data_IF_111678571328
#
_entry.id   IF_111678571328
#
_cell.length_a   1.000
_cell.length_b   1.000
_cell.length_c   1.000
_cell.angle_alpha   90.00
_cell.angle_beta   90.00
_cell.angle_gamma   90.00
#
_symmetry.space_group_name_H-M   'P 1'
#
loop_
_entity.id
_entity.type
_entity.pdbx_description
1 polymer ?
#
# COMPACT_ATOMS: atom_id res chain seq x y z
N UNK A 1 10.83 12.91 3.88
CA UNK A 1 12.17 13.85 3.88
C UNK A 1 13.14 12.58 3.71
N UNK A 2 14.35 12.40 2.94
CA UNK A 2 15.48 11.87 3.10
C UNK A 2 15.75 11.54 4.61
N UNK A 3 15.65 12.70 5.74
CA UNK A 3 16.07 12.32 6.60
C UNK A 3 14.93 11.36 7.69
N UNK A 4 14.17 11.32 7.29
CA UNK A 4 12.87 10.68 7.89
C UNK A 4 12.90 8.84 7.65
N UNK A 5 13.88 8.51 6.82
CA UNK A 5 13.92 6.95 5.93
C UNK A 5 14.49 6.10 7.44
N UNK A 6 14.16 4.99 7.72
CA UNK A 6 13.92 3.56 8.25
C UNK A 6 14.02 2.34 7.73
N UNK A 7 15.06 1.68 8.63
CA UNK A 7 14.60 -0.01 7.92
C UNK A 7 14.49 -0.42 9.15
N UNK A 8 13.06 -1.49 9.19
CA UNK A 8 12.65 -2.08 10.19
C UNK A 8 12.70 -3.73 10.58
N UNK A 9 13.51 -4.37 11.04
CA UNK A 9 13.27 -6.10 11.04
C UNK A 9 12.43 -6.19 12.47
N UNK A 10 11.72 -7.47 11.99
CA UNK A 10 10.73 -8.48 12.96
C UNK A 10 11.42 -9.58 13.36
N UNK A 11 11.70 -10.10 14.86
CA UNK A 11 11.84 -11.17 14.65
C UNK A 11 10.85 -12.41 14.73
N UNK A 12 10.79 -12.63 13.74
CA UNK A 12 9.63 -13.93 13.18
C UNK A 12 9.85 -14.76 14.05
N UNK A 13 11.00 -15.22 15.46
CA UNK A 13 10.52 -16.64 16.11
C UNK A 13 9.70 -16.03 16.69
N UNK A 14 10.09 -17.17 18.18
CA UNK A 14 9.59 -17.44 19.46
C UNK A 14 10.62 -16.86 20.10
N UNK A 15 12.07 -17.23 20.10
CA UNK A 15 13.02 -17.06 21.14
C UNK A 15 13.90 -15.73 20.69
N UNK A 16 14.20 -15.39 22.11
CA UNK A 16 14.52 -14.30 22.26
C UNK A 16 15.97 -14.15 21.35
N UNK A 17 16.39 -13.77 20.67
CA UNK A 17 17.87 -13.02 19.87
C UNK A 17 18.58 -11.96 20.48
N UNK A 18 20.24 -12.42 20.35
CA UNK A 18 20.70 -10.98 20.36
C UNK A 18 21.64 -10.91 19.04
N UNK A 19 21.28 -9.62 18.72
CA UNK A 19 21.40 -8.90 17.50
C UNK A 19 23.17 -8.45 17.35
N UNK A 20 24.27 -8.70 18.13
CA UNK A 20 25.62 -8.38 18.13
C UNK A 20 26.21 -8.94 17.26
N UNK A 21 27.01 -7.54 16.57
CA UNK A 21 27.42 -7.86 15.12
C UNK A 21 27.19 -7.94 14.17
N UNK A 22 25.47 -8.44 14.17
CA UNK A 22 24.44 -8.36 12.94
C UNK A 22 24.83 -7.00 12.15
N UNK A 23 24.67 -7.16 10.47
CA UNK A 23 25.06 -5.67 10.33
C UNK A 23 24.53 -5.74 8.51
N UNK A 24 24.55 -4.80 8.33
CA UNK A 24 24.05 -4.55 7.11
C UNK A 24 25.25 -4.02 6.32
N UNK A 25 25.52 -4.44 5.02
CA UNK A 25 26.63 -4.68 4.34
C UNK A 25 26.21 -4.49 2.89
N UNK A 26 25.42 -3.85 2.25
CA UNK A 26 24.32 -3.94 0.87
C UNK A 26 22.94 -2.96 1.52
N UNK A 27 22.74 -1.88 0.83
CA UNK A 27 21.71 -0.80 1.01
C UNK A 27 22.64 0.28 1.95
N UNK A 28 22.39 0.32 3.54
CA UNK A 28 23.02 1.10 4.50
C UNK A 28 24.05 0.60 5.11
N UNK A 29 24.86 1.64 5.67
CA UNK A 29 25.80 0.84 6.53
C UNK A 29 25.35 0.99 8.36
N UNK A 30 25.19 -0.15 8.94
CA UNK A 30 25.07 -0.33 10.30
C UNK A 30 25.24 -1.30 10.55
N UNK A 31 26.15 -1.48 12.00
CA UNK A 31 26.12 -2.52 12.58
C UNK A 31 25.57 -2.46 13.75
N UNK A 32 24.76 -3.77 14.34
CA UNK A 32 24.31 -3.55 15.74
C UNK A 32 25.03 -3.68 17.04
N UNK A 33 24.82 -3.15 18.01
CA UNK A 33 25.39 -3.68 19.54
C UNK A 33 24.91 -4.51 19.93
N UNK A 34 25.20 -4.46 21.12
CA UNK A 34 24.81 -5.62 21.95
C UNK A 34 23.51 -5.40 22.35
N UNK A 35 22.00 -6.67 22.14
CA UNK A 35 21.28 -6.20 21.76
C UNK A 35 20.22 -7.20 22.09
N UNK A 36 19.15 -7.42 22.72
CA UNK A 36 18.29 -8.19 22.49
C UNK A 36 17.06 -8.18 21.53
N UNK A 37 16.74 -9.31 20.75
CA UNK A 37 15.02 -8.78 20.36
C UNK A 37 14.34 -10.12 20.77
N UNK A 38 13.26 -9.99 21.68
CA UNK A 38 12.51 -10.96 21.74
C UNK A 38 11.50 -11.07 20.52
N UNK A 39 10.88 -12.49 20.76
CA UNK A 39 10.34 -13.28 19.26
C UNK A 39 8.85 -12.36 19.30
N UNK A 40 8.48 -12.00 18.17
CA UNK A 40 7.74 -11.08 17.69
C UNK A 40 8.14 -9.91 17.70
N UNK A 41 9.04 -9.44 18.32
CA UNK A 41 9.43 -8.00 18.85
C UNK A 41 10.26 -7.23 17.45
N UNK A 42 9.68 -5.87 17.21
CA UNK A 42 10.48 -5.32 16.13
C UNK A 42 11.36 -4.12 16.95
N UNK A 43 12.51 -3.77 16.20
CA UNK A 43 13.71 -3.31 16.23
C UNK A 43 13.82 -2.38 14.89
N UNK A 44 14.19 -0.98 14.92
CA UNK A 44 14.07 0.04 13.90
C UNK A 44 15.30 0.40 13.06
N UNK A 45 15.89 0.77 12.53
CA UNK A 45 17.48 1.56 12.41
C UNK A 45 16.69 2.67 11.89
N UNK A 46 17.15 4.23 12.06
CA UNK A 46 16.41 5.35 11.42
C UNK A 46 18.12 5.86 10.81
N UNK A 47 17.94 6.85 9.59
CA UNK A 47 18.40 7.68 9.33
C UNK A 47 19.07 9.25 10.14
N UNK A 48 18.02 9.54 10.93
CA UNK A 48 18.42 10.69 11.81
C UNK A 48 17.31 10.53 12.66
N UNK A 49 17.82 10.51 13.97
CA UNK A 49 17.24 10.06 15.38
C UNK A 49 16.21 11.29 15.40
N UNK A 50 16.55 12.50 15.40
CA UNK A 50 15.55 13.57 15.52
C UNK A 50 14.57 14.04 14.93
N UNK A 51 14.54 13.73 13.47
CA UNK A 51 14.17 13.71 12.63
C UNK A 51 12.77 12.65 12.61
N UNK A 52 13.45 11.26 13.07
CA UNK A 52 12.55 10.21 13.52
C UNK A 52 11.15 10.31 14.65
N UNK A 53 12.10 11.03 15.61
CA UNK A 53 11.10 11.24 17.12
C UNK A 53 10.45 12.42 16.75
N UNK A 54 10.56 13.05 15.24
CA UNK A 54 9.50 14.30 15.59
C UNK A 54 8.26 14.22 14.79
N UNK A 55 8.77 12.59 14.04
CA UNK A 55 7.91 12.04 12.91
C UNK A 55 7.35 11.43 13.78
N UNK A 56 7.12 10.73 14.48
CA UNK A 56 6.59 9.67 15.62
C UNK A 56 6.97 10.22 17.06
N UNK A 57 6.07 11.25 17.50
CA UNK A 57 5.81 11.69 18.95
C UNK A 57 5.32 10.26 19.54
N UNK A 58 5.93 9.71 20.70
CA UNK A 58 5.47 8.61 21.48
C UNK A 58 5.61 7.12 21.13
N UNK A 59 6.34 7.18 19.68
CA UNK A 59 7.48 5.58 19.37
C UNK A 59 7.86 5.39 20.56
N UNK A 60 7.94 3.76 20.88
CA UNK A 60 8.26 3.08 21.78
C UNK A 60 8.60 1.97 21.90
N UNK A 61 8.69 1.70 21.02
CA UNK A 61 9.62 0.21 20.17
C UNK A 61 11.00 0.64 20.24
N UNK A 62 11.78 -1.03 19.93
CA UNK A 62 13.09 -0.68 20.06
C UNK A 62 14.03 0.30 18.96
N UNK A 63 14.62 1.27 19.02
CA UNK A 63 15.32 1.99 18.41
C UNK A 63 16.76 1.38 18.43
N UNK A 64 17.33 0.56 17.03
CA UNK A 64 19.02 0.14 17.34
C UNK A 64 20.16 1.12 17.04
N UNK A 65 19.91 2.08 16.64
CA UNK A 65 20.35 3.62 15.90
C UNK A 65 20.35 4.08 14.70
N UNK A 66 21.36 5.10 14.90
CA UNK A 66 21.64 5.47 13.84
C UNK A 66 22.00 5.05 12.27
N UNK A 67 21.84 4.74 11.08
CA UNK A 67 22.49 4.25 9.79
C UNK A 67 23.09 5.37 9.51
N UNK A 68 24.33 5.22 8.30
CA UNK A 68 24.87 6.09 7.67
C UNK A 68 25.01 5.72 5.97
N UNK A 69 25.29 6.26 5.30
CA UNK A 69 24.71 6.10 3.38
C UNK A 69 23.12 6.42 3.65
N UNK A 70 22.36 6.17 2.36
CA UNK A 70 21.03 6.75 2.28
C UNK A 70 20.48 5.59 1.46
N UNK A 71 19.32 5.33 1.71
CA UNK A 71 18.47 4.47 0.97
C UNK A 71 18.38 4.92 -1.12
N UNK A 72 18.08 3.94 -1.60
CA UNK A 72 18.38 4.66 -2.91
C UNK A 72 16.98 5.07 -3.11
N UNK A 73 16.18 5.90 -3.73
CA UNK A 73 14.76 5.97 -4.02
C UNK A 73 14.59 5.03 -5.12
N UNK A 74 15.15 4.71 -6.04
CA UNK A 74 15.19 3.74 -7.23
C UNK A 74 15.03 2.34 -6.94
N UNK A 75 14.77 2.01 -5.44
CA UNK A 75 15.50 0.93 -5.31
C UNK A 75 17.22 0.21 -4.87
N UNK A 76 17.78 -1.13 -4.73
CA UNK A 76 18.85 -1.45 -4.31
C UNK A 76 19.02 -2.59 -3.55
N UNK A 77 19.79 -3.21 -3.59
CA UNK A 77 19.85 -4.47 -2.53
C UNK A 77 20.16 -4.09 -1.28
N UNK A 78 19.67 -4.84 -0.46
CA UNK A 78 19.10 -4.93 0.94
C UNK A 78 19.65 -6.02 1.65
N UNK A 79 21.40 -6.40 1.99
CA UNK A 79 21.82 -7.25 2.49
C UNK A 79 22.04 -7.39 4.01
N UNK A 80 21.54 -8.45 5.07
CA UNK A 80 21.91 -8.47 6.23
C UNK A 80 22.46 -9.48 6.36
N UNK A 81 23.57 -9.17 7.20
CA UNK A 81 24.67 -10.69 7.74
C UNK A 81 24.38 -10.80 9.28
N UNK A 82 24.80 -12.32 9.60
CA UNK A 82 25.04 -12.17 11.19
C UNK A 82 26.30 -11.99 11.25
N UNK A 83 26.52 -12.20 12.51
CA UNK A 83 27.97 -11.81 13.31
C UNK A 83 29.04 -12.75 12.70
N UNK A 84 29.21 -13.52 12.31
CA UNK A 84 30.28 -14.66 11.31
C UNK A 84 29.86 -14.53 9.74
N UNK A 85 29.10 -13.63 9.37
CA UNK A 85 29.37 -13.47 7.74
C UNK A 85 28.35 -14.31 7.57
N UNK A 86 27.47 -14.62 7.79
CA UNK A 86 25.73 -15.78 7.06
C UNK A 86 25.05 -14.81 6.65
N UNK A 87 24.31 -15.04 5.46
CA UNK A 87 23.46 -14.36 5.03
C UNK A 87 22.43 -14.40 5.80
N UNK A 88 21.96 -13.63 6.55
CA UNK A 88 20.76 -13.74 7.07
C UNK A 88 19.23 -13.24 6.40
N UNK A 89 19.17 -11.94 5.14
CA UNK A 89 18.54 -11.60 4.21
C UNK A 89 19.41 -11.11 2.88
N UNK A 90 18.89 -10.92 2.00
CA UNK A 90 19.38 -10.49 0.65
C UNK A 90 18.13 -10.45 -0.46
N UNK A 91 18.03 -9.38 -0.53
CA UNK A 91 16.75 -8.93 -1.14
C UNK A 91 17.35 -7.66 -2.60
N UNK A 92 16.62 -7.50 -3.83
CA UNK A 92 16.52 -6.33 -3.80
C UNK A 92 14.95 -5.60 -3.66
N UNK A 93 15.00 -4.40 -3.33
CA UNK A 93 13.27 -3.21 -3.69
C UNK A 93 14.01 -2.84 -4.99
N UNK A 94 12.05 -2.64 -5.21
CA UNK A 94 12.47 -1.41 -6.24
C UNK A 94 10.98 -0.25 -5.71
N UNK A 95 11.41 0.56 -6.56
CA UNK A 95 10.67 2.09 -5.99
C UNK A 95 9.53 1.81 -6.77
N UNK A 96 9.37 1.27 -7.75
CA UNK A 96 8.20 1.00 -8.57
C UNK A 96 6.88 -0.10 -8.40
N UNK A 97 7.38 -0.80 -7.39
CA UNK A 97 6.59 -1.98 -6.51
C UNK A 97 5.10 -1.15 -6.24
N UNK A 98 5.31 -0.22 -5.96
CA UNK A 98 3.94 0.27 -4.91
C UNK A 98 3.68 2.31 -5.19
N UNK A 99 3.02 2.57 -6.18
CA UNK A 99 3.18 3.84 -6.70
C UNK A 99 3.07 4.83 -5.35
N UNK A 100 2.63 4.58 -4.49
CA UNK A 100 2.25 5.38 -3.30
C UNK A 100 3.04 5.13 -2.28
N UNK A 101 4.24 4.54 -2.37
CA UNK A 101 5.79 3.98 -1.38
C UNK A 101 6.55 4.97 -2.31
N UNK A 102 6.17 6.06 -3.52
CA UNK A 102 7.68 6.48 -4.05
C UNK A 102 6.57 8.10 -3.55
N UNK A 103 7.23 8.10 -2.46
CA UNK A 103 6.90 10.03 -1.87
C UNK A 103 5.42 10.29 -1.70
N UNK A 104 4.62 9.15 -1.72
CA UNK A 104 2.78 9.10 -1.04
C UNK A 104 2.88 9.24 0.64
N UNK A 105 4.51 9.45 0.67
CA UNK A 105 4.14 8.84 2.42
C UNK A 105 3.91 7.59 2.87
N UNK A 106 3.63 6.45 2.10
CA UNK A 106 4.18 5.14 2.50
C UNK A 106 5.03 4.44 2.67
N UNK A 107 5.24 3.28 3.62
CA UNK A 107 6.44 2.37 3.91
C UNK A 107 6.37 1.08 2.78
N UNK A 108 7.23 0.63 2.10
CA UNK A 108 7.15 -1.03 1.84
C UNK A 108 6.73 -1.52 2.94
N UNK A 109 5.83 -2.84 3.48
CA UNK A 109 5.66 -3.67 4.39
C UNK A 109 5.47 -5.01 3.74
N UNK A 110 6.22 -5.95 4.10
CA UNK A 110 6.19 -7.87 3.93
C UNK A 110 5.23 -7.93 3.96
N UNK A 111 4.13 -8.69 3.00
CA UNK A 111 2.83 -9.02 3.41
C UNK A 111 2.62 -10.63 4.08
N UNK A 112 4.22 -11.38 4.04
CA UNK A 112 3.98 -12.61 4.88
C UNK A 112 5.92 -12.68 5.01
N UNK A 113 6.03 -12.18 6.58
CA UNK A 113 7.00 -12.52 6.98
C UNK A 113 7.43 -13.65 7.26
N UNK A 114 6.81 -14.85 7.32
CA UNK A 114 6.85 -16.33 7.42
C UNK A 114 7.12 -17.10 6.32
N UNK A 115 7.40 -16.49 4.73
CA UNK A 115 7.25 -16.70 3.68
C UNK A 115 8.89 -17.09 3.29
N UNK A 116 9.07 -17.67 1.94
CA UNK A 116 10.62 -18.06 1.68
C UNK A 116 10.84 -16.31 1.47
N UNK A 117 12.05 -16.07 1.89
CA UNK A 117 12.84 -15.00 2.11
C UNK A 117 13.52 -14.58 0.11
N UNK A 118 13.47 -15.97 -0.46
CA UNK A 118 13.91 -15.34 -2.07
C UNK A 118 12.70 -14.88 -2.87
N UNK A 119 11.61 -14.93 -2.54
CA UNK A 119 10.83 -13.82 -3.21
C UNK A 119 10.61 -12.71 -2.63
N UNK A 120 11.68 -12.37 -2.05
CA UNK A 120 11.14 -10.46 -1.54
C UNK A 120 11.86 -9.86 -2.10
N UNK A 121 12.37 -10.41 -3.31
CA UNK A 121 12.86 -9.42 -4.77
C UNK A 121 11.31 -9.30 -5.90
N UNK A 122 10.30 -9.71 -5.45
CA UNK A 122 9.46 -9.16 -5.93
C UNK A 122 8.16 -8.47 -5.43
N UNK A 123 7.60 -7.81 -6.31
CA UNK A 123 6.47 -6.71 -6.18
C UNK A 123 5.70 -7.72 -5.15
N UNK A 124 5.35 -9.20 -5.68
CA UNK A 124 4.13 -9.59 -4.93
C UNK A 124 4.46 -9.68 -3.64
N UNK A 125 5.33 -9.73 -2.99
CA UNK A 125 5.59 -9.87 -1.91
C UNK A 125 5.85 -8.96 -0.62
N UNK A 126 5.29 -7.73 -1.02
CA UNK A 126 5.04 -6.76 -0.69
C UNK A 126 3.94 -5.55 -0.91
N UNK A 127 3.55 -4.75 -0.19
CA UNK A 127 2.35 -4.13 0.35
C UNK A 127 2.75 -2.51 0.61
N UNK A 128 2.15 -1.62 0.49
CA UNK A 128 2.37 0.06 1.21
C UNK A 128 1.55 -0.44 2.38
N UNK A 129 2.50 0.53 3.59
CA UNK A 129 1.79 0.68 4.59
C UNK A 129 0.27 1.23 5.04
N UNK A 130 -0.54 0.20 5.98
CA UNK A 130 -1.55 1.00 6.01
C UNK A 130 -2.09 2.52 6.16
N UNK A 131 -1.40 2.89 6.90
CA UNK A 131 -0.84 4.16 6.94
C UNK A 131 -0.14 5.34 6.26
N UNK A 132 0.26 6.40 6.15
CA UNK A 132 0.45 7.47 5.55
C UNK A 132 1.99 7.56 7.47
N UNK A 133 3.11 7.44 6.79
CA UNK A 133 3.89 7.18 7.82
C UNK A 133 4.42 6.05 8.48
N UNK A 134 3.85 5.40 7.38
CA UNK A 134 4.66 3.96 7.62
C UNK A 134 3.81 2.94 8.92
N UNK A 135 4.42 1.98 9.83
CA UNK A 135 3.80 1.73 10.63
C UNK A 135 5.41 0.85 11.44
N UNK A 136 5.87 2.00 11.93
CA UNK A 136 7.07 1.44 12.56
C UNK A 136 7.25 0.96 13.90
N UNK A 137 7.27 0.07 14.38
CA UNK A 137 6.88 -0.85 15.77
C UNK A 137 5.99 -1.91 15.69
N UNK A 138 4.96 -1.55 14.57
CA UNK A 138 3.65 -2.48 14.85
C UNK A 138 3.63 -3.00 13.81
N UNK A 139 2.80 -4.09 13.51
CA UNK A 139 1.65 -4.90 12.46
C UNK A 139 0.93 -4.58 12.03
N UNK A 140 0.64 -3.89 11.14
CA UNK A 140 -0.72 -3.30 9.86
C UNK A 140 -1.47 -4.22 9.42
N UNK A 141 -0.89 -5.76 9.57
CA UNK A 141 -1.72 -6.88 8.54
C UNK A 141 -3.05 -7.13 8.87
N UNK A 142 -3.81 -6.90 8.20
CA UNK A 142 -5.38 -7.13 7.85
C UNK A 142 -5.87 -5.44 8.02
N UNK A 143 -5.04 -4.48 8.65
CA UNK A 143 -5.59 -3.11 8.46
C UNK A 143 -6.45 -2.86 6.78
N UNK A 144 -5.43 -3.33 5.53
CA UNK A 144 -6.01 -3.35 4.62
C UNK A 144 -6.13 -4.24 4.24
N UNK A 145 -6.39 -5.13 3.05
CA UNK A 145 -6.64 -6.01 2.58
C UNK A 145 -5.08 -5.97 1.14
N UNK A 146 -4.53 -7.19 1.10
CA UNK A 146 -3.39 -7.53 0.68
C UNK A 146 -3.46 -6.93 -0.99
N UNK A 147 -2.74 -6.15 -1.66
CA UNK A 147 -2.39 -6.40 -3.35
C UNK A 147 -3.32 -7.03 -4.45
N UNK A 148 -4.19 -6.66 -4.88
CA UNK A 148 -5.26 -7.62 -5.86
C UNK A 148 -6.40 -7.89 -5.68
N UNK A 149 -6.68 -7.80 -4.11
CA UNK A 149 -7.35 -8.32 -3.24
C UNK A 149 -8.77 -7.35 -4.02
N UNK A 150 -9.01 -6.75 -3.84
CA UNK A 150 -10.29 -5.79 -4.48
C UNK A 150 -9.53 -5.12 -5.83
N UNK A 151 -10.37 -5.71 -7.13
CA UNK A 151 -9.21 -5.04 -8.31
C UNK A 151 -10.79 -4.07 -9.28
N UNK A 152 -10.34 -3.13 -10.01
CA UNK A 152 -10.59 -3.09 -10.86
C UNK A 152 -11.01 -3.59 -11.86
N UNK A 153 -11.88 -4.74 -12.25
CA UNK A 153 -12.35 -5.92 -13.12
C UNK A 153 -12.75 -5.31 -14.29
N UNK A 154 -13.98 -4.64 -15.06
CA UNK A 154 -13.80 -4.34 -16.11
C UNK A 154 -14.37 -2.29 -15.43
N UNK A 155 -13.92 -2.03 -16.68
CA UNK A 155 -14.86 -0.60 -17.72
C UNK A 155 -15.10 -0.65 -18.95
N UNK A 156 -16.54 -0.02 -18.82
CA UNK A 156 -17.10 0.42 -20.35
C UNK A 156 -17.56 1.75 -19.84
N UNK A 157 -16.29 2.68 -20.86
CA UNK A 157 -16.32 4.03 -20.91
C UNK A 157 -16.81 4.24 -22.00
N UNK A 158 -17.54 3.34 -23.13
CA UNK A 158 -18.53 4.27 -24.29
C UNK A 158 -19.72 2.70 -24.51
N UNK A 159 -20.33 3.49 -23.71
CA UNK A 159 -21.80 2.19 -23.67
C UNK A 159 -22.63 2.58 -25.19
N UNK A 160 -23.67 1.38 -25.27
CA UNK A 160 -24.41 2.41 -26.14
C UNK A 160 -25.45 3.27 -26.40
N UNK A 161 -25.86 4.17 -27.25
CA UNK A 161 -27.06 5.30 -26.81
C UNK A 161 -28.21 5.28 -26.18
N UNK A 162 -27.96 5.87 -24.60
CA UNK A 162 -28.79 5.52 -23.68
C UNK A 162 -28.18 4.83 -22.64
N UNK A 163 -27.48 4.42 -22.75
CA UNK A 163 -27.09 2.99 -21.70
C UNK A 163 -25.88 4.37 -20.93
N UNK A 164 -25.62 3.76 -19.59
CA UNK A 164 -24.68 4.11 -18.28
C UNK A 164 -23.65 3.53 -18.44
N UNK A 165 -22.16 4.24 -18.64
CA UNK A 165 -20.69 3.93 -18.41
C UNK A 165 -20.71 3.51 -17.05
N UNK A 166 -20.03 2.45 -16.97
CA UNK A 166 -19.67 1.75 -15.30
C UNK A 166 -18.19 1.05 -15.18
N UNK A 167 -18.00 0.92 -14.25
CA UNK A 167 -17.20 0.60 -13.51
C UNK A 167 -17.43 -0.72 -12.49
N UNK A 168 -16.40 -1.55 -13.06
CA UNK A 168 -16.82 -3.01 -11.99
C UNK A 168 -15.75 -2.77 -10.63
N UNK A 169 -15.86 -3.26 -9.97
CA UNK A 169 -14.90 -3.80 -8.68
C UNK A 169 -15.17 -5.59 -8.74
N UNK A 170 -14.05 -6.52 -8.28
CA UNK A 170 -14.26 -7.87 -8.24
C UNK A 170 -13.57 -8.20 -6.77
N UNK A 171 -13.88 -9.24 -5.78
CA UNK A 171 -13.09 -9.64 -5.13
C UNK A 171 -12.29 -10.72 -5.32
N UNK A 172 -11.63 -10.89 -5.54
CA UNK A 172 -10.70 -12.32 -6.24
C UNK A 172 -10.24 -13.12 -4.57
N UNK A 173 -10.52 -12.82 -3.96
CA UNK A 173 -10.50 -13.15 -2.36
C UNK A 173 -11.81 -14.32 -2.17
N UNK A 174 -11.11 -15.68 -1.04
CA UNK A 174 -12.41 -16.21 -0.33
C UNK A 174 -13.28 -15.78 0.81
N UNK A 175 -12.83 -14.22 0.83
CA UNK A 175 -13.32 -13.98 2.03
C UNK A 175 -14.20 -12.48 1.72
N UNK A 176 -15.01 -11.97 2.09
CA UNK A 176 -15.98 -11.02 1.83
C UNK A 176 -15.09 -9.84 2.46
N UNK A 177 -15.55 -8.37 1.61
CA UNK A 177 -14.65 -7.41 2.14
C UNK A 177 -15.10 -5.84 1.70
N UNK A 178 -15.25 -5.53 2.97
CA UNK A 178 -15.80 -4.38 3.16
C UNK A 178 -14.97 -3.02 2.61
N UNK A 179 -16.00 -2.40 1.63
CA UNK A 179 -15.49 -1.27 0.24
C UNK A 179 -16.26 -0.02 1.00
N UNK A 180 -16.69 -0.10 2.38
CA UNK A 180 -17.30 0.90 2.77
C UNK A 180 -16.44 2.49 3.04
N UNK A 181 -16.30 3.46 2.87
CA UNK A 181 -15.88 4.51 2.32
C UNK A 181 -14.26 5.06 1.55
N UNK A 182 -14.10 3.62 1.00
CA UNK A 182 -13.29 4.04 -0.65
C UNK A 182 -13.83 4.50 -1.01
N UNK A 183 -12.98 5.24 -2.34
CA UNK A 183 -13.22 6.10 -2.91
C UNK A 183 -12.85 5.83 -4.63
N UNK A 184 -13.60 5.98 -6.11
CA UNK A 184 -12.96 5.72 -7.03
C UNK A 184 -12.81 7.38 -7.88
N UNK A 185 -12.19 7.64 -8.68
CA UNK A 185 -11.65 8.67 -9.36
C UNK A 185 -11.16 8.12 -10.68
N UNK A 186 -11.29 9.30 -11.49
CA UNK A 186 -10.55 9.47 -13.34
C UNK A 186 -9.03 10.01 -13.15
N UNK A 187 -8.26 10.74 -11.98
CA UNK A 187 -8.03 11.60 -11.66
C UNK A 187 -7.03 10.97 -10.57
N UNK A 188 -5.65 10.88 -10.53
CA UNK A 188 -4.88 10.03 -9.59
C UNK A 188 -3.87 11.56 -8.77
N UNK A 189 -4.31 12.86 -9.40
CA UNK A 189 -3.87 13.90 -8.41
C UNK A 189 -5.66 14.12 -7.58
N UNK A 190 -6.23 13.68 -7.66
CA UNK A 190 -7.79 14.01 -6.59
C UNK A 190 -8.48 12.33 -6.49
N UNK A 191 -7.83 11.85 -5.38
CA UNK A 191 -8.47 10.48 -5.33
C UNK A 191 -9.53 10.25 -4.59
N UNK A 192 -10.38 11.29 -4.20
CA UNK A 192 -11.95 11.21 -3.39
C UNK A 192 -12.80 12.15 -4.29
N UNK A 193 -13.23 11.60 -5.50
CA UNK A 193 -14.23 11.80 -6.41
C UNK A 193 -15.36 11.69 -6.31
N UNK A 194 -16.00 10.02 -5.51
CA UNK A 194 -16.87 9.46 -5.40
C UNK A 194 -16.55 8.60 -4.16
N UNK A 195 -17.12 8.39 -3.18
CA UNK A 195 -17.03 8.02 -2.05
C UNK A 195 -18.32 6.83 -1.92
N UNK A 196 -17.58 5.41 -1.90
CA UNK A 196 -18.76 4.12 -1.54
C UNK A 196 -19.18 4.40 -0.09
N UNK A 197 -20.38 4.47 -0.16
CA UNK A 197 -21.35 4.46 0.88
C UNK A 197 -20.65 2.93 1.78
N UNK A 198 -20.90 3.79 3.26
CA UNK A 198 -20.42 3.11 4.26
C UNK A 198 -21.17 1.71 4.29
N UNK A 199 -20.45 0.84 5.02
CA UNK A 199 -21.07 -0.64 4.94
C UNK A 199 -21.54 -1.57 3.31
N UNK A 200 -21.00 -0.95 2.41
CA UNK A 200 -20.74 -1.83 1.24
C UNK A 200 -19.61 -2.45 0.95
N UNK A 201 -20.59 -4.28 1.38
CA UNK A 201 -19.32 -5.09 1.03
C UNK A 201 -19.38 -6.05 -0.52
N UNK A 202 -18.27 -6.26 -0.62
CA UNK A 202 -18.14 -7.46 -2.20
C UNK A 202 -17.94 -8.91 -1.53
N UNK A 203 -19.02 -9.22 -1.42
CA UNK A 203 -18.84 -10.97 -0.94
C UNK A 203 -17.34 -11.55 -1.81
N UNK A 204 -17.23 -12.92 -1.09
CA UNK A 204 -16.33 -13.70 -1.68
C UNK A 204 -16.16 -13.77 -3.34
N UNK A 205 -15.52 -13.78 -3.82
CA UNK A 205 -15.30 -14.48 -5.59
C UNK A 205 -16.46 -13.69 -6.08
N UNK A 206 -17.04 -12.36 -6.24
CA UNK A 206 -17.93 -11.80 -6.17
C UNK A 206 -17.65 -10.56 -6.76
N UNK A 207 -18.58 -9.48 -7.05
CA UNK A 207 -18.32 -8.25 -7.63
C UNK A 207 -19.60 -7.41 -7.99
N UNK A 208 -19.38 -5.79 -7.57
CA UNK A 208 -20.32 -4.71 -7.84
C UNK A 208 -19.97 -3.97 -8.81
N UNK A 209 -20.92 -2.96 -9.70
CA UNK A 209 -21.02 -2.28 -10.49
C UNK A 209 -21.13 -1.20 -9.97
N UNK A 210 -20.65 -0.13 -10.32
CA UNK A 210 -20.55 1.06 -10.10
C UNK A 210 -21.16 2.22 -11.79
N UNK A 211 -22.61 2.62 -11.68
CA UNK A 211 -22.55 3.29 -12.85
C UNK A 211 -22.66 4.76 -13.11
N UNK A 212 -22.03 5.67 -14.33
CA UNK A 212 -21.66 6.71 -13.87
C UNK A 212 -22.91 7.94 -13.83
N UNK A 213 -23.95 7.54 -14.20
CA UNK A 213 -25.28 7.95 -14.15
C UNK A 213 -26.11 7.73 -12.80
N UNK A 214 -26.06 7.09 -12.01
CA UNK A 214 -26.67 6.24 -10.51
C UNK A 214 -25.67 6.98 -9.51
N UNK A 215 -24.59 6.98 -9.72
CA UNK A 215 -23.37 7.09 -8.67
C UNK A 215 -22.49 8.23 -8.99
N UNK A 216 -21.31 7.96 -9.44
CA UNK A 216 -20.07 8.82 -9.44
C UNK A 216 -20.52 9.99 -10.79
N UNK A 217 -21.39 10.29 -11.35
CA UNK A 217 -21.70 11.42 -12.41
C UNK A 217 -23.35 11.75 -11.85
N UNK A 218 -23.39 11.36 -10.48
CA UNK A 218 -24.85 12.30 -10.03
C UNK A 218 -24.93 12.98 -8.42
N UNK A 219 -25.16 14.16 -9.06
CA UNK A 219 -24.63 15.48 -7.33
C UNK A 219 -25.33 14.98 -6.52
N UNK A 220 -26.65 14.21 -7.23
CA UNK A 220 -27.81 13.76 -6.16
C UNK A 220 -27.38 12.59 -5.15
N UNK A 221 -26.46 11.86 -5.46
CA UNK A 221 -25.93 10.66 -4.75
C UNK A 221 -24.56 11.08 -3.49
N UNK A 222 -24.64 11.08 -2.22
CA UNK A 222 -24.28 11.46 -1.06
C UNK A 222 -23.01 11.03 -1.16
N UNK A 223 -22.44 10.08 -2.21
CA UNK A 223 -21.05 9.81 -2.56
C UNK A 223 -20.33 10.32 -3.53
N UNK A 224 -21.53 11.12 -4.25
CA UNK A 224 -20.84 11.83 -5.20
C UNK A 224 -20.68 13.33 -4.92
N UNK A 225 -18.96 13.61 -4.61
CA UNK A 225 -18.54 14.60 -4.33
C UNK A 225 -17.92 15.70 -5.22
N UNK A 226 -17.43 15.27 -6.14
CA UNK A 226 -17.02 15.86 -7.27
C UNK A 226 -17.80 14.65 -8.94
N UNK A 227 -18.25 15.14 -9.58
CA UNK A 227 -18.69 14.26 -10.60
C UNK A 227 -17.87 14.40 -11.82
N UNK A 228 -18.27 13.18 -12.20
CA UNK A 228 -16.81 12.33 -13.46
C UNK A 228 -17.77 11.77 -14.08
N UNK A 229 -17.07 11.84 -15.47
CA UNK A 229 -17.96 11.07 -16.42
C UNK A 229 -16.53 9.93 -16.95
N UNK A 230 -16.46 8.97 -17.89
CA UNK A 230 -15.80 8.14 -18.29
C UNK A 230 -15.61 8.86 -19.79
N UNK A 231 -13.95 8.56 -20.28
CA UNK A 231 -13.67 8.85 -21.67
C UNK A 231 -13.66 8.06 -22.52
N UNK A 232 -14.59 7.50 -23.96
CA UNK A 232 -14.45 6.58 -24.75
C UNK A 232 -13.39 6.43 -25.41
N UNK A 233 -12.26 8.13 -25.34
CA UNK A 233 -10.88 8.05 -26.03
C UNK A 233 -9.70 7.71 -24.83
N UNK A 234 -9.78 7.14 -23.87
CA UNK A 234 -9.24 6.84 -22.57
C UNK A 234 -8.72 7.49 -21.77
N UNK A 235 -8.14 6.82 -20.74
CA UNK A 235 -7.87 7.95 -18.99
C UNK A 235 -7.72 6.50 -18.49
N UNK A 236 -7.66 6.87 -17.08
CA UNK A 236 -7.46 6.04 -15.90
C UNK A 236 -8.93 6.58 -14.79
N UNK A 237 -9.02 5.10 -14.14
CA UNK A 237 -9.85 4.54 -12.82
C UNK A 237 -8.75 4.34 -11.84
N UNK A 238 -8.97 4.98 -10.76
CA UNK A 238 -8.31 5.14 -9.37
C UNK A 238 -9.30 4.72 -8.17
N UNK A 239 -8.77 2.97 -7.84
CA UNK A 239 -9.63 2.91 -6.86
C UNK A 239 -8.67 2.99 -5.57
N UNK A 240 -9.05 3.78 -4.60
CA UNK A 240 -8.61 4.19 -3.05
C UNK A 240 -9.58 3.73 -1.86
N UNK A 241 -8.76 2.87 -0.81
CA UNK A 241 -9.04 2.56 -0.04
C UNK A 241 -9.29 3.93 1.07
N UNK A 242 -9.81 3.88 2.19
CA UNK A 242 -9.83 4.96 2.91
C UNK A 242 -10.62 4.50 3.92
N UNK A 243 -10.52 5.08 5.31
CA UNK A 243 -11.39 5.20 6.82
C UNK A 243 -12.06 6.16 7.23
N UNK A 244 -12.67 6.07 7.97
CA UNK A 244 -13.64 6.97 8.66
C UNK A 244 -14.20 8.60 7.46
N UNK A 245 -14.12 9.48 8.64
CA UNK A 245 -15.18 10.77 7.52
C UNK A 245 -16.33 10.60 7.15
N UNK A 246 -17.21 12.16 7.05
CA UNK A 246 -17.97 12.23 5.81
C UNK A 246 -17.53 12.12 4.73
N UNK A 247 -17.91 12.46 3.41
CA UNK A 247 -17.46 12.50 1.84
C UNK A 247 -16.73 13.61 1.55
N UNK A 248 -15.27 13.08 1.18
CA UNK A 248 -14.52 14.39 1.33
C UNK A 248 -13.26 14.57 2.33
N UNK A 249 -13.36 13.73 3.62
CA UNK A 249 -12.77 14.26 4.75
C UNK A 249 -12.17 12.95 5.25
N UNK A 250 -12.10 11.47 4.43
CA UNK A 250 -11.95 10.58 5.10
C UNK A 250 -10.20 10.19 5.11
N UNK A 251 -9.99 9.43 5.76
CA UNK A 251 -8.45 9.12 5.90
C UNK A 251 -8.01 8.43 4.79
N UNK A 252 -7.23 8.95 3.49
CA UNK A 252 -6.60 7.20 2.54
C UNK A 252 -5.80 6.73 3.31
N UNK A 253 -6.14 5.21 2.78
CA UNK A 253 -5.29 4.38 3.36
C UNK A 253 -4.29 3.69 2.30
N UNK A 254 -3.62 2.28 2.49
CA UNK A 254 -2.27 2.36 1.60
C UNK A 254 -2.94 0.93 0.66
N UNK A 255 -3.92 0.92 0.71
CA UNK A 255 -4.78 0.50 -0.66
C UNK A 255 -5.24 1.13 -2.11
N UNK A 256 -4.37 0.69 -3.19
CA UNK A 256 -4.55 1.54 -4.32
C UNK A 256 -4.94 0.75 -5.94
N UNK A 257 -5.71 0.52 -6.32
CA UNK A 257 -5.65 0.02 -7.77
C UNK A 257 -6.15 1.02 -9.08
N UNK A 258 -5.07 1.01 -10.17
CA UNK A 258 -5.40 2.01 -10.76
C UNK A 258 -5.69 1.33 -12.37
N UNK A 259 -6.41 1.38 -13.07
CA UNK A 259 -6.72 0.68 -14.39
C UNK A 259 -6.49 1.66 -15.35
N UNK A 260 -5.43 2.06 -16.34
CA UNK A 260 -5.31 2.99 -17.66
C UNK A 260 -6.42 2.30 -18.54
N UNK A 261 -6.90 2.55 -19.93
CA UNK A 261 -7.56 2.33 -20.62
C UNK A 261 -7.00 3.14 -21.33
N UNK A 262 -7.25 2.61 -23.09
CA UNK A 262 -7.34 3.45 -24.28
C UNK A 262 -8.58 3.85 -24.71
N UNK A 263 -8.50 4.21 -26.17
CA UNK A 263 -9.91 4.20 -26.68
C UNK A 263 -11.10 3.22 -26.99
N UNK A 264 -12.19 2.66 -26.69
CA UNK A 264 -13.20 1.87 -26.83
C UNK A 264 -14.27 2.25 -27.48
N UNK A 265 -14.58 1.02 -28.12
CA UNK A 265 -16.04 1.04 -29.42
C UNK A 265 -16.93 0.74 -28.37
N UNK A 266 -18.07 1.42 -29.03
CA UNK A 266 -19.24 1.34 -28.25
C UNK A 266 -19.71 0.01 -27.82
N UNK A 267 -19.65 -0.28 -26.77
CA UNK A 267 -20.41 -1.63 -26.13
C UNK A 267 -19.29 -2.76 -25.66
N UNK A 268 -17.91 -1.79 -25.89
CA UNK A 268 -16.75 -2.71 -25.45
C UNK A 268 -16.18 -2.30 -24.11
N UNK A 269 -15.96 -3.44 -23.05
CA UNK A 269 -15.12 -3.27 -21.80
C UNK A 269 -14.06 -3.31 -21.77
N UNK A 270 -13.23 -2.44 -21.07
CA UNK A 270 -11.47 -2.87 -20.76
C UNK A 270 -11.72 -3.95 -19.49
N UNK A 271 -11.42 -5.48 -19.89
CA UNK A 271 -11.15 -6.24 -18.23
C UNK A 271 -10.27 -7.35 -17.83
N UNK A 272 -9.70 -7.51 -16.95
CA UNK A 272 -8.65 -8.19 -16.54
C UNK A 272 -9.37 -9.92 -16.54
#
# INVERSE_FOLDING_TARGET
>A
DPNEEFIELKNIGTETINLNLVRFIEGIDFTFGDMELAGGQYVVVVKDQAAFDAQYPGFSALIAGQYSGRLENRGERIRLEDAIGRTILDFDYEDRWRDITDGGGFSLTIIDPTADPNNWDKKDSWRASAYEGGSPGDDDSGIIPNPGAIVINEVLAHSYDGEAHWIELYNTTDAEIDIGSWYLSDNDANLMKYRIADGTAIGRRDYIVFYENMDFNNPSDPGCIIPFALSENGEMVCLSSAEGGPPGTGVLTGYRDIERFGASAAGVSFGR
#
